data_IF_487416200296
#
_entry.id   IF_487416200296
#
_cell.length_a   1.000
_cell.length_b   1.000
_cell.length_c   1.000
_cell.angle_alpha   90.00
_cell.angle_beta   90.00
_cell.angle_gamma   90.00
#
_symmetry.space_group_name_H-M   'P 1'
#
loop_
_entity.id
_entity.type
_entity.pdbx_description
1 polymer ?
#
# COMPACT_ATOMS: atom_id res chain seq x y z
N UNK A 1 -1.55 -0.68 -1.19
CA UNK A 1 -2.71 -0.20 -1.13
C UNK A 1 -2.87 0.75 0.26
N UNK A 2 -2.23 -0.35 1.36
CA UNK A 2 -2.35 -0.08 2.99
C UNK A 2 -1.69 1.28 3.48
N UNK A 3 -0.68 1.79 2.42
CA UNK A 3 -0.48 3.42 2.92
C UNK A 3 -1.08 4.41 2.04
N UNK A 4 -2.34 4.13 1.74
CA UNK A 4 -3.56 5.06 1.31
C UNK A 4 -5.06 4.85 1.84
N UNK A 5 -5.09 3.96 1.95
CA UNK A 5 -6.65 3.22 2.60
C UNK A 5 -5.81 2.04 4.25
N UNK A 6 -6.72 2.53 5.42
CA UNK A 6 -6.42 2.11 6.11
C UNK A 6 -7.47 0.74 6.85
N UNK A 7 -6.72 -0.20 6.74
CA UNK A 7 -7.28 -1.45 7.19
C UNK A 7 -7.75 -1.81 8.65
N UNK A 8 -8.76 -2.11 9.05
CA UNK A 8 -8.58 -2.69 10.84
C UNK A 8 -7.71 -3.59 11.04
N UNK A 9 -7.52 -3.46 12.11
CA UNK A 9 -6.41 -4.32 12.77
C UNK A 9 -5.06 -4.18 12.40
N UNK A 10 -4.91 -3.39 11.20
CA UNK A 10 -3.15 -3.12 11.49
C UNK A 10 -2.75 -1.58 10.48
N UNK A 11 -2.84 -1.71 12.13
CA UNK A 11 -2.44 0.20 12.79
C UNK A 11 -1.35 0.60 12.32
N UNK A 12 -0.05 -0.14 13.03
CA UNK A 12 0.81 -0.69 12.71
C UNK A 12 1.80 -0.14 11.64
N UNK A 13 1.17 -1.49 10.76
CA UNK A 13 1.51 -1.91 9.34
C UNK A 13 1.42 -0.59 8.81
N UNK A 14 -0.42 0.05 8.76
CA UNK A 14 -1.09 1.58 7.79
C UNK A 14 0.31 2.55 8.07
N UNK A 15 0.96 2.77 9.74
CA UNK A 15 1.53 4.11 9.64
C UNK A 15 3.31 3.93 9.21
N UNK A 16 3.24 2.42 8.86
CA UNK A 16 4.69 2.66 8.01
C UNK A 16 4.69 2.52 6.58
N UNK A 17 3.54 1.84 6.11
CA UNK A 17 3.19 2.10 4.67
C UNK A 17 3.15 3.44 4.05
N UNK A 18 1.45 4.46 4.94
CA UNK A 18 1.93 5.85 5.01
C UNK A 18 3.07 6.35 4.96
N UNK A 19 3.53 6.12 6.21
CA UNK A 19 4.98 7.30 6.09
C UNK A 19 5.77 6.71 4.91
N UNK A 20 6.08 5.99 4.27
CA UNK A 20 7.16 5.15 3.23
C UNK A 20 6.20 6.32 1.95
N UNK A 21 4.79 5.92 1.84
CA UNK A 21 4.35 7.26 0.35
C UNK A 21 4.71 8.57 0.46
N UNK A 22 4.66 8.84 2.04
CA UNK A 22 5.23 10.34 2.52
C UNK A 22 6.40 10.69 2.49
N UNK A 23 7.50 9.75 2.99
CA UNK A 23 8.94 10.05 2.51
C UNK A 23 9.89 9.78 0.61
N UNK A 24 8.34 9.42 -0.15
CA UNK A 24 8.58 8.87 -1.38
C UNK A 24 7.93 10.27 -1.97
N UNK A 25 7.00 10.91 -1.47
CA UNK A 25 6.51 11.74 -2.05
C UNK A 25 7.17 13.33 -1.89
N UNK A 26 8.21 13.57 -0.57
CA UNK A 26 9.02 14.57 -0.39
C UNK A 26 10.44 14.31 -1.26
N UNK A 27 10.82 13.41 -1.20
CA UNK A 27 12.07 12.89 -2.43
C UNK A 27 11.45 13.50 -3.64
N UNK A 28 10.51 13.00 -4.43
CA UNK A 28 10.10 13.50 -5.74
C UNK A 28 10.25 14.78 -5.76
N UNK A 29 9.59 15.60 -4.79
CA UNK A 29 9.28 17.02 -4.55
C UNK A 29 10.70 18.02 -4.96
N UNK A 30 11.59 17.25 -3.54
CA UNK A 30 13.06 17.31 -3.69
C UNK A 30 14.24 17.05 -5.32
N UNK A 31 13.78 16.48 -5.79
CA UNK A 31 14.37 16.16 -6.83
C UNK A 31 13.82 17.65 -7.80
N UNK A 32 11.97 17.31 -8.02
CA UNK A 32 12.06 18.19 -8.91
C UNK A 32 12.65 19.57 -8.56
N UNK A 33 12.66 20.38 -7.18
CA UNK A 33 12.77 21.62 -6.91
C UNK A 33 14.35 21.79 -7.50
N UNK A 34 15.33 20.69 -6.76
CA UNK A 34 16.35 20.66 -7.30
C UNK A 34 16.87 20.73 -8.56
N UNK A 35 16.10 20.67 -10.02
CA UNK A 35 16.18 20.16 -10.77
C UNK A 35 16.90 19.00 -11.46
N UNK A 36 17.02 17.90 -10.51
CA UNK A 36 17.56 16.64 -10.33
C UNK A 36 17.36 15.89 -11.98
N UNK A 37 18.59 15.25 -12.10
CA UNK A 37 18.09 14.15 -13.12
C UNK A 37 17.61 12.89 -12.97
N UNK A 38 17.20 13.10 -10.82
CA UNK A 38 16.25 11.20 -10.74
C UNK A 38 15.14 11.80 -10.56
N UNK A 39 14.20 10.58 -9.88
CA UNK A 39 12.95 10.45 -9.81
C UNK A 39 12.74 9.63 -8.79
N UNK A 40 11.80 9.56 -8.32
CA UNK A 40 11.02 8.73 -7.01
C UNK A 40 9.72 7.91 -7.81
N UNK A 41 9.68 6.70 -7.05
CA UNK A 41 8.28 6.24 -7.68
C UNK A 41 7.90 5.58 -6.62
N UNK A 42 6.51 5.59 -6.25
CA UNK A 42 5.70 4.18 -4.92
C UNK A 42 4.86 3.34 -6.08
N UNK A 43 5.05 2.43 -5.53
CA UNK A 43 4.45 0.76 -5.87
C UNK A 43 3.33 1.07 -5.12
N UNK A 44 2.05 0.65 -5.01
CA UNK A 44 0.67 0.79 -4.38
C UNK A 44 0.11 -0.48 -4.60
N UNK A 45 0.34 -1.54 -4.51
CA UNK A 45 0.12 -3.38 -4.53
C UNK A 45 -1.31 -3.79 -3.90
N UNK A 46 -2.40 -4.00 -5.04
CA UNK A 46 -3.49 -4.25 -4.11
C UNK A 46 -3.10 -6.53 -3.49
N UNK A 47 -3.59 -7.14 -3.60
CA UNK A 47 -3.36 -8.25 -3.43
C UNK A 47 -2.35 -9.18 -4.57
N UNK A 48 -1.12 -9.49 -3.73
CA UNK A 48 -0.23 -10.60 -5.13
C UNK A 48 -0.02 -11.63 -4.41
N UNK A 49 -0.11 -12.48 -5.16
CA UNK A 49 0.54 -13.59 -4.76
C UNK A 49 1.73 -13.91 -4.31
N UNK A 50 2.14 -14.03 -3.05
CA UNK A 50 3.47 -14.19 -2.53
C UNK A 50 3.74 -14.92 -1.25
N UNK A 51 4.62 -15.36 -0.83
CA UNK A 51 5.22 -15.75 0.45
C UNK A 51 5.02 -15.02 1.94
N UNK A 52 4.37 -13.62 1.10
CA UNK A 52 4.64 -12.57 2.50
C UNK A 52 3.75 -13.40 3.73
N UNK A 53 2.70 -13.70 3.50
CA UNK A 53 1.96 -14.25 4.74
C UNK A 53 2.97 -15.55 5.56
N UNK A 54 3.28 -16.13 4.70
CA UNK A 54 4.03 -17.27 5.63
C UNK A 54 5.42 -17.04 6.16
N UNK A 55 6.30 -16.04 5.22
CA UNK A 55 6.92 -15.55 5.57
C UNK A 55 7.23 -14.73 6.81
N UNK A 56 5.83 -13.93 7.35
CA UNK A 56 5.44 -12.97 8.36
C UNK A 56 5.70 -13.46 9.64
N UNK A 57 4.64 -15.02 9.31
CA UNK A 57 4.63 -15.83 10.60
C UNK A 57 6.29 -16.10 10.79
N UNK A 58 6.65 -16.87 10.01
CA UNK A 58 8.54 -17.56 10.28
C UNK A 58 9.16 -16.49 11.00
N UNK A 59 9.24 -15.40 10.32
CA UNK A 59 9.96 -14.01 11.10
C UNK A 59 9.37 -13.30 12.16
N UNK A 60 8.41 -13.77 12.55
CA UNK A 60 7.78 -13.52 14.06
C UNK A 60 8.12 -14.51 14.96
N UNK A 61 8.35 -15.70 15.00
CA UNK A 61 8.65 -16.76 15.28
C UNK A 61 10.28 -16.78 15.47
N UNK A 62 11.06 -16.41 14.46
CA UNK A 62 12.63 -16.32 14.61
C UNK A 62 12.94 -14.74 15.66
N UNK A 63 12.39 -14.08 15.54
CA UNK A 63 12.52 -12.87 16.21
C UNK A 63 12.14 -12.78 17.84
N UNK A 64 10.67 -13.40 18.29
CA UNK A 64 10.20 -13.17 19.43
C UNK A 64 10.00 -14.58 20.18
N UNK A 65 10.28 -15.38 19.78
CA UNK A 65 10.33 -16.86 20.08
C UNK A 65 9.22 -17.23 20.26
N UNK A 66 8.24 -18.22 21.19
CA UNK A 66 6.89 -18.83 20.56
C UNK A 66 5.96 -17.46 20.95
N UNK A 67 5.30 -17.25 19.82
CA UNK A 67 4.08 -16.46 19.43
C UNK A 67 2.77 -17.01 20.06
N UNK A 68 2.32 -15.75 21.26
CA UNK A 68 1.21 -16.59 21.50
C UNK A 68 0.16 -16.96 20.60
N UNK A 69 -0.56 -17.88 20.43
CA UNK A 69 -1.38 -18.46 19.36
C UNK A 69 -2.45 -17.27 19.51
N UNK A 70 -2.59 -17.24 17.75
CA UNK A 70 -4.11 -16.08 17.80
C UNK A 70 -5.49 -16.92 17.96
N UNK A 71 -6.13 -16.32 19.21
CA UNK A 71 -7.37 -16.73 19.33
C UNK A 71 -8.27 -17.21 17.67
N UNK A 72 -8.89 -18.18 18.00
CA UNK A 72 -9.80 -18.35 17.02
C UNK A 72 -10.69 -17.01 15.56
N UNK A 73 -10.76 -16.36 15.78
CA UNK A 73 -10.90 -15.33 15.41
C UNK A 73 -9.66 -14.75 14.69
N UNK A 74 -8.56 -14.56 15.22
CA UNK A 74 -7.18 -14.16 14.47
C UNK A 74 -7.21 -15.39 13.71
N UNK A 75 -6.71 -16.67 13.76
CA UNK A 75 -6.98 -17.80 12.61
C UNK A 75 -7.47 -17.71 11.95
N UNK A 76 -8.88 -17.35 12.00
CA UNK A 76 -9.89 -17.58 10.55
C UNK A 76 -9.86 -15.82 9.95
N UNK A 77 -9.30 -14.95 11.14
CA UNK A 77 -9.05 -13.77 9.64
C UNK A 77 -7.52 -14.29 9.26
N UNK A 78 -6.65 -15.01 9.41
CA UNK A 78 -5.32 -15.22 9.33
C UNK A 78 -5.60 -15.92 7.42
N UNK A 79 -6.43 -17.06 7.45
CA UNK A 79 -6.87 -17.67 6.58
C UNK A 79 -7.41 -16.84 5.24
N UNK A 80 -8.32 -15.93 5.82
CA UNK A 80 -9.53 -15.27 4.61
C UNK A 80 -8.16 -14.17 4.28
N UNK A 81 -7.31 -13.89 4.86
CA UNK A 81 -6.01 -13.25 4.36
C UNK A 81 -5.00 -14.04 3.13
N UNK A 82 -4.41 -15.16 3.96
CA UNK A 82 -3.95 -16.22 3.26
C UNK A 82 -4.71 -16.25 1.51
N UNK A 83 -5.78 -16.94 1.67
CA UNK A 83 -6.92 -17.02 0.67
C UNK A 83 -6.79 -16.11 0.01
N UNK A 84 -6.88 -14.32 -0.26
CA UNK A 84 -6.72 -13.80 -0.61
C UNK A 84 -5.66 -13.04 -1.24
N UNK A 85 -4.56 -13.53 -0.27
CA UNK A 85 -3.47 -12.92 -1.26
C UNK A 85 -2.90 -14.54 -1.97
N UNK A 86 -2.96 -15.31 -1.91
CA UNK A 86 -2.88 -16.88 -3.40
C UNK A 86 -3.68 -16.49 -4.04
N UNK A 87 -5.12 -15.78 -4.30
CA UNK A 87 -5.43 -15.52 -5.27
C UNK A 87 -5.38 -13.81 -5.95
N UNK A 88 -3.99 -13.51 -5.76
CA UNK A 88 -3.74 -12.25 -6.15
C UNK A 88 -3.10 -12.10 -7.19
N UNK A 89 -2.69 -10.94 -7.46
CA UNK A 89 -1.82 -10.91 -9.01
C UNK A 89 -0.58 -11.40 -9.07
N UNK A 90 -0.58 -11.97 -10.56
CA UNK A 90 1.24 -12.58 -10.30
C UNK A 90 2.33 -11.38 -10.10
N UNK A 91 3.34 -11.98 -9.59
CA UNK A 91 4.55 -11.36 -9.27
C UNK A 91 5.31 -10.82 -10.56
N UNK A 92 5.62 -11.67 -11.85
CA UNK A 92 5.91 -11.16 -13.06
C UNK A 92 5.13 -9.99 -13.78
N UNK A 93 3.80 -10.59 -13.35
CA UNK A 93 2.99 -9.26 -13.55
C UNK A 93 3.24 -7.75 -13.26
N UNK A 94 3.12 -7.92 -11.82
CA UNK A 94 3.89 -6.53 -11.05
C UNK A 94 5.07 -6.04 -11.27
N UNK A 95 6.32 -7.11 -11.70
CA UNK A 95 7.53 -6.68 -12.08
C UNK A 95 7.14 -5.79 -13.82
N UNK A 96 6.56 -6.01 -14.66
CA UNK A 96 6.18 -5.37 -15.97
C UNK A 96 5.38 -3.90 -15.55
N UNK A 97 4.58 -3.91 -14.62
CA UNK A 97 4.14 -2.79 -14.28
C UNK A 97 4.85 -1.93 -13.70
N UNK A 98 5.80 -1.90 -12.89
CA UNK A 98 7.10 -1.10 -12.33
C UNK A 98 7.91 -0.91 -13.11
N UNK A 99 8.76 -1.72 -14.06
CA UNK A 99 9.14 -1.65 -15.73
C UNK A 99 8.94 -0.61 -16.20
N UNK A 100 7.36 -0.66 -16.68
CA UNK A 100 6.67 0.84 -17.28
C UNK A 100 6.49 1.58 -16.62
N UNK A 101 5.81 1.59 -15.63
CA UNK A 101 6.25 2.94 -14.52
C UNK A 101 7.49 3.51 -13.91
N UNK A 102 8.56 2.42 -14.39
CA UNK A 102 9.88 3.56 -14.28
C UNK A 102 10.63 4.04 -15.32
N UNK A 103 9.86 3.41 -16.97
CA UNK A 103 10.09 4.51 -17.97
C UNK A 103 9.57 5.45 -18.55
N UNK A 104 8.31 5.31 -18.09
CA UNK A 104 7.65 6.08 -18.01
C UNK A 104 7.51 7.49 -16.90
N UNK A 105 8.76 7.72 -16.07
CA UNK A 105 8.64 8.47 -15.07
C UNK A 105 7.19 8.87 -13.58
N UNK A 106 6.76 7.27 -14.59
CA UNK A 106 5.09 7.32 -13.26
C UNK A 106 5.85 7.64 -11.75
N UNK A 107 5.39 8.65 -10.81
CA UNK A 107 5.12 8.72 -9.43
C UNK A 107 4.57 7.52 -8.83
N UNK A 108 3.14 7.30 -8.91
CA UNK A 108 1.88 6.14 -8.78
C UNK A 108 2.10 5.23 -9.78
N UNK A 109 2.40 3.72 -9.05
CA UNK A 109 2.12 2.63 -9.57
C UNK A 109 1.13 2.35 -8.82
N UNK A 110 -0.24 1.34 -9.11
CA UNK A 110 -1.24 0.54 -8.53
C UNK A 110 -1.43 -0.67 -9.65
N UNK A 111 -1.38 -1.67 -9.23
CA UNK A 111 -1.36 -3.22 -9.60
C UNK A 111 -2.89 -3.12 -9.82
N UNK A 112 -3.68 -2.99 -8.50
CA UNK A 112 -5.08 -2.90 -9.02
C UNK A 112 -6.07 -1.23 -9.01
N UNK A 113 -6.19 -0.71 -9.96
CA UNK A 113 -6.42 0.70 -9.80
C UNK A 113 -8.16 0.76 -9.69
N UNK A 114 -8.82 -0.12 -8.96
CA UNK A 114 -10.17 -0.56 -8.91
C UNK A 114 -10.24 -0.41 -7.57
N UNK A 115 -9.12 -0.16 -6.70
CA UNK A 115 -9.36 -0.11 -5.39
C UNK A 115 -8.55 1.75 -4.80
N UNK A 116 -8.39 2.44 -6.11
CA UNK A 116 -8.78 3.49 -5.65
C UNK A 116 -10.09 4.46 -5.81
N UNK A 117 -11.05 3.65 -6.08
CA UNK A 117 -12.20 4.07 -5.30
C UNK A 117 -12.17 3.89 -3.79
N UNK A 118 -12.03 3.27 -2.90
CA UNK A 118 -12.45 3.21 -1.49
C UNK A 118 -10.98 4.62 -1.43
N UNK A 119 -10.17 4.64 -2.16
CA UNK A 119 -9.26 5.72 -1.49
C UNK A 119 -10.00 7.52 -1.85
N UNK A 120 -10.94 7.36 -2.85
CA UNK A 120 -11.66 8.27 -3.22
C UNK A 120 -13.01 9.14 -1.97
N UNK A 121 -13.94 7.44 -1.83
CA UNK A 121 -14.63 7.31 -0.44
C UNK A 121 -13.62 7.83 0.67
N UNK A 122 -12.83 7.60 0.90
CA UNK A 122 -12.08 8.20 2.07
C UNK A 122 -11.76 9.28 2.35
N UNK A 123 -11.54 10.28 0.92
CA UNK A 123 -11.22 11.50 0.48
C UNK A 123 -12.37 12.48 0.49
N UNK A 124 -13.51 11.73 -0.15
CA UNK A 124 -15.09 12.08 -0.36
C UNK A 124 -15.79 12.13 1.79
N UNK A 125 -14.93 11.48 2.38
CA UNK A 125 -15.65 11.12 4.13
C UNK A 125 -14.97 12.64 4.88
N UNK A 126 -13.35 13.16 4.77
CA UNK A 126 -12.95 13.87 5.14
C UNK A 126 -13.58 15.77 3.92
N UNK A 127 -13.88 15.86 3.22
CA UNK A 127 -15.07 16.69 2.58
C UNK A 127 -16.58 16.48 2.87
N UNK A 128 -16.52 16.30 3.84
CA UNK A 128 -18.47 16.03 3.61
C UNK A 128 -19.37 17.65 3.32
N UNK A 129 -18.46 18.56 3.36
CA UNK A 129 -19.27 19.90 2.27
C UNK A 129 -18.90 19.97 1.10
N UNK A 130 -18.01 19.17 0.21
CA UNK A 130 -18.05 19.19 -0.87
C UNK A 130 -16.93 20.27 -1.33
N UNK A 131 -16.00 21.21 -0.62
CA UNK A 131 -15.54 22.55 -0.63
C UNK A 131 -14.27 22.02 -1.46
N UNK A 132 -13.39 20.61 -1.60
CA UNK A 132 -12.19 20.15 -2.77
C UNK A 132 -13.27 19.92 -4.49
N UNK A 133 -14.56 20.03 -3.98
CA UNK A 133 -15.19 19.69 -5.33
C UNK A 133 -15.60 21.33 -6.35
N UNK A 134 -15.17 22.12 -5.31
CA UNK A 134 -15.58 23.62 -5.57
C UNK A 134 -14.27 24.31 -6.01
N UNK A 135 -13.60 24.02 -5.95
CA UNK A 135 -12.09 24.48 -5.99
C UNK A 135 -11.62 26.06 -5.55
N UNK A 136 -11.97 25.95 -4.04
CA UNK A 136 -12.37 26.69 -3.13
C UNK A 136 -10.76 26.68 -2.36
N UNK A 137 -9.65 26.44 -3.18
CA UNK A 137 -8.45 26.73 -2.21
C UNK A 137 -8.16 28.45 -2.11
N UNK A 138 -8.67 29.06 -1.36
CA UNK A 138 -8.49 30.24 -0.73
C UNK A 138 -7.21 30.36 -0.03
#
# INVERSE_FOLDING_TARGET
VSGLIAGAAAGPYNVAKSGVIALMATLEREFRIGKSPHHASVLCPGPINTEISRNSVRNRKAAQGEVAQAGEAGKKLGSKIGDFLSNGMDPDEVGRIVLDGIVNGRFWMFTHPRLLKLYREQIEMMDPDGMLSQGRLT
#
